data_IF_358696067387
#
_entry.id   IF_358696067387
#
_cell.length_a   1.000
_cell.length_b   1.000
_cell.length_c   1.000
_cell.angle_alpha   90.00
_cell.angle_beta   90.00
_cell.angle_gamma   90.00
#
_symmetry.space_group_name_H-M   'P 1'
#
loop_
_entity.id
_entity.type
_entity.pdbx_description
1 polymer ?
#
# COMPACT_ATOMS: atom_id res chain seq x y z
N UNK A 1 12.43 -8.14 -23.33
CA UNK A 1 11.44 -7.84 -22.78
C UNK A 1 11.08 -8.60 -21.53
N UNK A 2 11.14 -7.64 -20.54
CA UNK A 2 10.73 -7.67 -19.07
C UNK A 2 9.05 -8.34 -18.81
N UNK A 3 9.46 -9.84 -18.61
CA UNK A 3 8.17 -10.22 -18.24
C UNK A 3 7.12 -9.44 -17.10
N UNK A 4 6.35 -8.61 -16.95
CA UNK A 4 5.43 -8.29 -15.77
C UNK A 4 4.33 -9.13 -15.29
N UNK A 5 4.59 -9.64 -13.79
CA UNK A 5 3.40 -10.38 -13.75
C UNK A 5 2.80 -10.12 -12.40
N UNK A 6 1.07 -9.82 -11.95
CA UNK A 6 0.27 -9.48 -11.28
C UNK A 6 0.29 -10.74 -10.37
N UNK A 7 -0.20 -11.00 -9.08
CA UNK A 7 -0.38 -12.31 -8.51
C UNK A 7 -0.97 -11.74 -7.22
N UNK A 8 -2.13 -12.30 -6.76
CA UNK A 8 -1.89 -12.54 -5.39
C UNK A 8 -1.25 -13.39 -4.73
N UNK A 9 -0.72 -12.43 -3.40
CA UNK A 9 0.20 -13.66 -2.74
C UNK A 9 -0.55 -14.25 -1.33
N UNK A 10 0.61 -15.33 -1.01
CA UNK A 10 -0.07 -16.40 -0.51
C UNK A 10 0.54 -16.96 0.25
N UNK A 11 0.75 -17.93 1.31
CA UNK A 11 1.93 -18.17 2.77
C UNK A 11 3.02 -19.11 1.85
N UNK A 12 3.68 -18.27 2.64
CA UNK A 12 5.14 -18.67 1.78
C UNK A 12 5.77 -17.20 1.01
N UNK A 13 5.29 -16.15 1.06
CA UNK A 13 5.53 -15.01 0.35
C UNK A 13 6.10 -14.30 1.04
N UNK A 14 6.22 -14.66 2.23
CA UNK A 14 6.31 -13.41 3.26
C UNK A 14 7.57 -12.69 3.25
N UNK A 15 8.78 -13.51 3.22
CA UNK A 15 10.51 -12.93 2.67
C UNK A 15 10.29 -12.35 1.58
N UNK A 16 9.22 -12.54 0.86
CA UNK A 16 9.26 -11.52 -0.30
C UNK A 16 8.75 -10.28 -0.49
N UNK A 17 7.29 -10.58 0.37
CA UNK A 17 6.77 -9.20 0.49
C UNK A 17 7.75 -8.45 1.41
N UNK A 18 8.08 -8.79 2.31
CA UNK A 18 9.39 -8.05 3.61
C UNK A 18 10.26 -7.56 2.89
N UNK A 19 11.08 -8.39 1.85
CA UNK A 19 12.27 -7.71 1.14
C UNK A 19 11.46 -6.65 0.39
N UNK A 20 10.20 -6.88 -0.75
CA UNK A 20 9.82 -5.64 -1.72
C UNK A 20 9.79 -4.77 -0.86
N UNK A 21 8.90 -5.00 0.49
CA UNK A 21 8.35 -3.64 0.99
C UNK A 21 9.52 -2.99 2.09
N UNK A 22 10.63 -3.18 2.20
CA UNK A 22 11.83 -2.58 2.64
C UNK A 22 12.52 -1.81 1.59
N UNK A 23 12.77 -2.46 0.37
CA UNK A 23 13.41 -2.19 -0.46
C UNK A 23 12.48 -0.81 -1.23
N UNK A 24 11.42 -1.03 -1.29
CA UNK A 24 10.65 0.25 -1.71
C UNK A 24 10.50 1.43 -0.89
N UNK A 25 10.02 1.02 0.59
CA UNK A 25 10.36 2.45 1.68
C UNK A 25 11.50 2.48 1.33
N UNK A 26 12.57 1.97 1.68
CA UNK A 26 13.96 2.53 1.53
C UNK A 26 14.21 4.03 0.16
N UNK A 27 13.89 3.25 -0.67
CA UNK A 27 13.96 3.61 -2.33
C UNK A 27 12.86 5.25 -2.05
N UNK A 28 11.42 5.14 -1.67
CA UNK A 28 11.11 6.46 -1.49
C UNK A 28 11.23 7.28 -0.73
N UNK A 29 11.10 7.00 0.51
CA UNK A 29 11.06 8.17 1.60
C UNK A 29 12.42 7.82 2.30
N UNK A 30 13.76 6.85 2.26
CA UNK A 30 14.44 6.82 3.20
C UNK A 30 15.26 7.76 3.42
N UNK A 31 15.75 8.70 2.71
CA UNK A 31 16.07 10.22 2.79
C UNK A 31 15.54 11.29 3.72
N UNK A 32 14.38 10.29 4.20
CA UNK A 32 13.55 11.42 5.15
C UNK A 32 14.24 11.13 6.47
N UNK A 33 14.69 10.16 6.96
CA UNK A 33 14.68 9.60 7.69
C UNK A 33 16.38 9.40 8.47
N UNK A 34 16.53 9.97 9.70
CA UNK A 34 18.27 9.12 10.28
C UNK A 34 18.03 7.89 10.01
N UNK A 35 19.29 7.26 9.54
CA UNK A 35 19.45 5.99 9.52
C UNK A 35 19.17 4.91 10.54
N UNK A 36 19.24 5.07 11.70
CA UNK A 36 18.74 4.27 12.81
C UNK A 36 17.20 4.51 13.08
N UNK A 37 16.99 5.55 12.65
CA UNK A 37 15.33 5.73 12.88
C UNK A 37 14.70 4.90 11.81
N UNK A 38 15.14 4.39 10.59
CA UNK A 38 14.57 4.01 8.82
C UNK A 38 15.21 2.39 9.23
N UNK A 39 16.19 2.11 10.08
CA UNK A 39 16.57 0.83 9.91
C UNK A 39 15.55 -0.10 11.53
N UNK A 40 15.50 0.73 12.55
CA UNK A 40 14.03 0.24 13.62
C UNK A 40 12.63 0.22 13.04
N UNK A 41 12.62 0.94 11.99
CA UNK A 41 11.22 1.52 11.56
C UNK A 41 10.79 0.01 10.41
N UNK A 42 12.03 -0.43 9.48
CA UNK A 42 11.82 -1.15 8.50
C UNK A 42 12.01 -2.25 9.54
N UNK A 43 12.02 -2.86 10.42
CA UNK A 43 11.99 -3.89 11.13
C UNK A 43 10.76 -4.41 11.80
N UNK A 44 10.29 -3.23 12.39
CA UNK A 44 8.74 -3.31 12.94
C UNK A 44 7.69 -3.65 12.00
N UNK A 45 7.85 -2.61 10.64
CA UNK A 45 6.90 -2.42 10.08
C UNK A 45 6.85 -3.34 9.02
N UNK A 46 7.48 -3.81 8.59
CA UNK A 46 7.99 -4.77 7.74
C UNK A 46 8.93 -6.05 8.14
N UNK A 47 7.76 -6.80 9.10
CA UNK A 47 8.19 -7.72 9.98
C UNK A 47 7.59 -9.33 9.29
N UNK A 48 8.58 -10.64 9.16
CA UNK A 48 7.83 -11.54 8.38
C UNK A 48 6.61 -12.71 9.06
N UNK A 49 6.61 -12.29 10.55
CA UNK A 49 5.80 -13.08 11.33
C UNK A 49 4.16 -12.44 11.63
N UNK A 50 4.69 -11.22 11.24
CA UNK A 50 3.24 -10.44 11.04
C UNK A 50 3.14 -10.31 9.08
N UNK A 51 3.74 -10.44 8.61
CA UNK A 51 3.19 -10.46 6.98
C UNK A 51 2.85 -11.77 7.03
N UNK A 52 2.92 -12.93 7.86
CA UNK A 52 2.38 -14.46 7.86
C UNK A 52 1.13 -14.41 8.00
N UNK A 53 0.76 -13.28 9.33
CA UNK A 53 -0.40 -13.31 9.87
C UNK A 53 -0.94 -12.81 9.07
N UNK A 54 -1.23 -12.16 8.46
CA UNK A 54 -2.06 -11.36 7.49
C UNK A 54 -2.25 -12.22 6.20
N UNK A 55 -1.05 -12.89 5.78
CA UNK A 55 -1.51 -13.73 4.51
C UNK A 55 -2.19 -14.70 5.36
N UNK A 56 -2.44 -15.29 6.25
CA UNK A 56 -3.31 -15.99 7.03
C UNK A 56 -4.64 -15.24 6.84
N UNK A 57 -4.99 -14.36 7.07
CA UNK A 57 -5.99 -13.62 7.38
C UNK A 57 -7.24 -13.68 6.14
N UNK A 58 -8.20 -13.51 6.14
CA UNK A 58 -9.54 -13.48 4.93
C UNK A 58 -9.55 -11.98 4.89
N UNK A 59 -9.48 -11.17 6.48
CA UNK A 59 -9.64 -9.66 5.68
C UNK A 59 -8.48 -9.04 5.10
N UNK A 60 -7.49 -9.52 5.21
CA UNK A 60 -6.53 -9.06 4.02
C UNK A 60 -6.26 -9.78 2.89
N UNK A 61 -5.98 -8.82 2.07
CA UNK A 61 -5.22 -9.14 -0.06
C UNK A 61 -4.09 -8.79 0.32
N UNK A 62 -3.13 -9.61 -0.23
CA UNK A 62 -1.72 -8.88 -0.45
C UNK A 62 -1.42 -9.17 -2.21
N UNK A 63 -0.80 -8.49 -2.42
CA UNK A 63 -0.09 -8.74 -3.63
C UNK A 63 1.29 -8.91 -4.27
N UNK A 64 1.56 -9.84 -4.91
CA UNK A 64 3.22 -9.26 -5.70
C UNK A 64 3.02 -8.94 -7.10
N UNK A 65 3.94 -7.85 -7.30
CA UNK A 65 4.74 -7.46 -8.96
C UNK A 65 6.17 -8.27 -9.45
N UNK A 66 6.07 -9.38 -10.07
CA UNK A 66 7.20 -9.96 -10.17
C UNK A 66 7.24 -9.39 -12.05
N UNK A 67 8.86 -9.36 -11.77
CA UNK A 67 9.64 -8.54 -13.67
C UNK A 67 10.40 -9.86 -13.20
N UNK A 68 10.18 -11.05 -14.53
CA UNK A 68 11.16 -12.32 -14.69
C UNK A 68 11.37 -13.15 -13.27
N UNK A 69 10.24 -13.31 -12.44
CA UNK A 69 10.49 -14.04 -11.33
C UNK A 69 10.92 -13.27 -10.15
N UNK A 70 11.23 -11.91 -10.17
CA UNK A 70 11.27 -11.54 -8.90
C UNK A 70 10.43 -10.19 -8.44
N UNK A 71 10.43 -10.36 -7.20
CA UNK A 71 9.46 -9.16 -6.58
C UNK A 71 9.82 -7.54 -6.94
N UNK A 72 9.16 -7.16 -7.33
CA UNK A 72 9.55 -5.39 -7.86
C UNK A 72 8.32 -4.30 -7.38
N UNK A 73 7.49 -5.16 -6.83
CA UNK A 73 6.15 -4.04 -6.65
C UNK A 73 5.29 -5.24 -5.29
N UNK A 74 4.38 -4.53 -4.73
CA UNK A 74 3.14 -5.25 -3.72
C UNK A 74 2.10 -4.00 -3.64
N UNK A 75 1.32 -4.81 -3.22
CA UNK A 75 -0.15 -3.85 -2.76
C UNK A 75 -0.35 -4.77 -1.45
N UNK A 76 -0.99 -4.27 -0.33
CA UNK A 76 -1.87 -4.32 0.89
C UNK A 76 -2.99 -3.88 1.32
N UNK A 77 -3.89 -4.46 1.06
CA UNK A 77 -5.17 -3.98 1.55
C UNK A 77 -6.16 -4.82 2.51
N UNK A 78 -6.99 -4.05 3.80
CA UNK A 78 -7.90 -4.57 4.65
C UNK A 78 -8.51 -3.62 5.03
N UNK A 79 -8.42 -4.13 6.51
CA UNK A 79 -10.13 -3.63 7.19
C UNK A 79 -9.37 -1.72 7.53
N UNK A 80 -9.99 -0.59 7.04
CA UNK A 80 -9.88 0.88 7.69
C UNK A 80 -9.30 0.96 8.82
N UNK A 81 -8.25 1.62 9.52
CA UNK A 81 -7.67 2.29 10.36
C UNK A 81 -6.84 3.44 10.58
N UNK A 82 -7.59 4.41 9.70
CA UNK A 82 -7.37 5.67 8.94
C UNK A 82 -7.99 6.51 10.42
N UNK A 83 -6.99 7.29 11.30
CA UNK A 83 -7.65 8.16 11.77
C UNK A 83 -8.39 9.30 11.75
N UNK A 84 -9.89 8.59 10.84
CA UNK A 84 -10.55 9.84 10.45
C UNK A 84 -11.89 9.63 11.42
N UNK A 85 -12.62 10.19 11.75
CA UNK A 85 -14.06 10.30 12.51
C UNK A 85 -14.67 9.26 11.54
N UNK A 86 -14.99 9.28 10.35
CA UNK A 86 -16.41 8.76 9.73
C UNK A 86 -15.69 7.17 9.52
N UNK A 87 -14.39 6.94 9.78
CA UNK A 87 -13.52 5.83 9.05
C UNK A 87 -14.50 4.70 9.95
N UNK A 88 -14.33 3.48 9.39
CA UNK A 88 -14.70 2.52 10.46
C UNK A 88 -13.88 1.32 9.70
N UNK A 89 -13.97 0.37 11.03
CA UNK A 89 -13.54 -1.27 10.42
C UNK A 89 -13.95 -2.26 9.35
N UNK A 90 -15.00 -1.80 9.15
CA UNK A 90 -16.16 -2.85 7.93
C UNK A 90 -15.58 -1.57 6.88
N UNK A 91 -15.08 -0.58 6.86
CA UNK A 91 -14.52 -0.29 5.17
C UNK A 91 -13.61 -0.62 5.00
N UNK A 92 -13.56 -0.92 3.62
CA UNK A 92 -11.85 -1.16 2.80
C UNK A 92 -10.90 0.05 3.22
N UNK A 93 -9.75 -0.43 3.31
CA UNK A 93 -8.14 0.56 2.74
C UNK A 93 -7.37 -0.03 1.98
N UNK A 94 -7.21 0.50 1.00
CA UNK A 94 -5.70 0.00 0.73
C UNK A 94 -4.53 0.67 1.55
N UNK A 95 -3.69 -0.03 2.37
CA UNK A 95 -2.73 -0.17 2.98
C UNK A 95 -1.69 0.98 2.42
N UNK A 96 -1.14 -0.07 1.20
CA UNK A 96 -0.04 -0.11 1.21
C UNK A 96 0.23 -0.18 -0.51
N UNK A 97 0.76 0.51 -1.67
CA UNK A 97 0.78 -0.15 -3.27
C UNK A 97 2.25 0.68 -3.79
N UNK A 98 3.48 0.02 -3.51
CA UNK A 98 4.48 0.42 -4.02
C UNK A 98 5.16 -0.40 -5.43
N UNK A 99 6.10 0.54 -6.14
CA UNK A 99 6.49 -0.25 -6.95
C UNK A 99 8.10 0.37 -7.00
N UNK A 100 9.38 -0.29 -7.74
CA UNK A 100 10.12 -0.08 -7.41
C UNK A 100 10.53 1.03 -8.45
N UNK A 101 11.25 2.46 -8.93
CA UNK A 101 11.32 3.30 -9.59
C UNK A 101 11.58 2.95 -10.89
N UNK A 102 12.13 1.93 -11.41
CA UNK A 102 12.40 1.30 -12.54
C UNK A 102 10.89 0.87 -13.04
N UNK A 103 10.35 0.65 -12.30
CA UNK A 103 8.96 -0.05 -12.99
C UNK A 103 7.65 1.09 -12.99
N UNK A 104 7.92 2.28 -12.46
CA UNK A 104 6.79 3.42 -13.05
C UNK A 104 7.07 4.07 -14.25
N UNK A 105 5.74 4.34 -15.03
CA UNK A 105 5.51 5.08 -15.83
C UNK A 105 4.50 3.72 -16.96
N UNK A 106 4.74 2.43 -16.79
CA UNK A 106 4.58 1.29 -17.42
C UNK A 106 3.08 1.44 -17.24
N UNK A 107 1.88 1.58 -16.28
CA UNK A 107 0.86 1.54 -16.37
C UNK A 107 0.60 0.29 -15.40
N UNK A 108 1.27 -0.44 -14.64
CA UNK A 108 1.81 -1.51 -13.37
C UNK A 108 1.05 -1.20 -12.32
N UNK A 109 1.19 0.42 -11.86
CA UNK A 109 0.33 0.38 -11.01
C UNK A 109 -1.10 1.03 -10.65
N UNK A 110 -1.23 1.08 -12.21
CA UNK A 110 -3.23 0.99 -12.41
C UNK A 110 -3.86 -0.02 -12.13
N UNK A 111 -2.88 -0.97 -13.06
CA UNK A 111 -3.25 -2.33 -13.29
C UNK A 111 -3.44 -3.23 -11.65
N UNK A 112 -2.50 -3.17 -11.05
CA UNK A 112 -2.42 -3.42 -9.46
C UNK A 112 -3.70 -2.87 -8.81
N UNK A 113 -3.82 -1.84 -8.98
CA UNK A 113 -5.04 -0.85 -8.06
C UNK A 113 -6.27 -1.01 -8.43
N UNK A 114 -6.52 -1.56 -9.71
CA UNK A 114 -8.06 -2.02 -10.12
C UNK A 114 -8.16 -3.33 -9.55
N UNK A 115 -7.01 -4.59 -9.55
CA UNK A 115 -7.34 -6.00 -9.34
C UNK A 115 -7.89 -5.75 -7.68
N UNK A 116 -6.90 -4.71 -6.54
CA UNK A 116 -7.10 -4.80 -5.61
C UNK A 116 -8.90 -3.56 -4.89
N UNK A 117 -8.95 -3.00 -5.84
CA UNK A 117 -10.09 -2.48 -5.15
C UNK A 117 -11.28 -3.04 -5.84
N UNK A 118 -11.73 -4.02 -6.88
CA UNK A 118 -12.16 -5.28 -7.21
C UNK A 118 -12.31 -6.29 -5.94
N UNK A 119 -11.03 -6.70 -5.36
CA UNK A 119 -10.98 -7.78 -4.25
C UNK A 119 -11.71 -6.50 -3.03
N UNK A 120 -11.55 -5.46 -2.54
CA UNK A 120 -11.90 -4.82 -1.59
C UNK A 120 -13.49 -4.42 -2.23
N UNK A 121 -13.93 -4.33 -2.81
CA UNK A 121 -15.64 -4.42 -3.53
C UNK A 121 -16.18 -5.61 -3.33
N UNK A 122 -15.25 -6.80 -3.34
CA UNK A 122 -15.81 -8.02 -3.86
C UNK A 122 -17.41 -9.08 -2.85
N UNK A 123 -17.46 -8.26 -1.83
CA UNK A 123 -19.14 -8.82 -1.02
C UNK A 123 -19.90 -7.60 -0.99
N UNK A 124 -19.47 -6.66 -2.34
CA UNK A 124 -20.27 -5.56 -2.22
C UNK A 124 -19.77 -4.18 -1.70
N UNK A 125 -19.99 -2.52 -2.57
CA UNK A 125 -19.92 -1.86 -2.95
C UNK A 125 -19.56 -1.11 -0.70
N UNK A 126 -18.94 -0.04 -0.76
CA UNK A 126 -18.21 0.18 0.28
C UNK A 126 -17.37 0.93 0.32
N UNK A 127 -17.44 1.88 1.81
CA UNK A 127 -16.14 3.38 1.49
C UNK A 127 -15.06 2.65 1.64
N UNK A 128 -13.64 3.52 0.81
CA UNK A 128 -12.53 2.74 0.31
C UNK A 128 -11.54 3.83 0.94
N UNK A 129 -11.13 3.56 1.33
CA UNK A 129 -9.61 4.79 2.34
C UNK A 129 -8.44 4.53 1.92
N UNK A 130 -7.50 5.45 1.80
CA UNK A 130 -6.14 5.00 1.50
C UNK A 130 -5.71 6.99 2.23
N UNK A 131 -4.38 6.47 2.65
CA UNK A 131 -3.82 7.46 3.34
C UNK A 131 -2.05 7.57 2.15
N UNK A 132 -1.72 8.62 1.41
CA UNK A 132 -0.90 9.19 1.09
C UNK A 132 -0.07 10.29 1.27
N UNK A 133 1.40 10.02 1.32
CA UNK A 133 2.29 11.10 1.40
C UNK A 133 1.79 12.43 1.14
N UNK A 134 1.61 13.98 1.57
CA UNK A 134 1.53 15.00 0.99
C UNK A 134 2.59 15.62 -1.04
N UNK A 135 3.52 14.87 -0.23
CA UNK A 135 4.43 15.32 -1.67
C UNK A 135 4.54 13.88 -2.72
N UNK A 136 3.55 12.98 -2.41
CA UNK A 136 3.51 11.73 -3.69
C UNK A 136 2.79 11.93 -4.40
N UNK A 137 2.79 12.59 -5.39
CA UNK A 137 2.12 13.96 -6.34
C UNK A 137 1.39 12.61 -7.48
N UNK A 138 2.74 11.61 -7.76
CA UNK A 138 2.13 10.44 -8.69
C UNK A 138 1.16 9.75 -8.31
N UNK A 139 1.10 9.28 -6.86
CA UNK A 139 0.69 8.45 -6.41
C UNK A 139 -0.85 8.95 -5.95
N UNK A 140 -1.12 10.26 -5.87
CA UNK A 140 -2.03 11.38 -5.76
C UNK A 140 -3.41 11.17 -7.03
N UNK A 141 -2.51 11.91 -8.18
CA UNK A 141 -2.87 11.56 -9.34
C UNK A 141 -3.93 10.13 -9.78
N UNK A 142 -2.68 9.13 -9.86
CA UNK A 142 -3.50 7.73 -9.37
C UNK A 142 -4.98 7.30 -8.51
N UNK A 143 -4.73 7.60 -7.68
CA UNK A 143 -6.05 7.56 -7.27
C UNK A 143 -6.98 8.91 -6.96
N UNK A 144 -6.53 10.04 -7.65
CA UNK A 144 -7.45 10.83 -8.22
C UNK A 144 -8.62 10.41 -9.33
N UNK A 145 -7.93 9.82 -10.15
CA UNK A 145 -8.56 8.87 -11.75
C UNK A 145 -9.00 8.25 -11.26
N UNK A 146 -9.32 7.39 -9.86
CA UNK A 146 -10.10 6.12 -9.37
C UNK A 146 -11.25 6.34 -8.81
N UNK A 147 -11.52 7.90 -8.65
CA UNK A 147 -12.81 8.12 -7.40
C UNK A 147 -12.57 8.63 -6.38
N UNK A 148 -11.51 8.79 -5.86
CA UNK A 148 -10.43 9.00 -4.55
C UNK A 148 -10.41 10.72 -4.17
N UNK A 149 -11.16 11.12 -3.15
CA UNK A 149 -11.25 12.47 -2.68
C UNK A 149 -10.20 12.65 -1.45
N UNK A 150 -9.78 13.69 -0.91
CA UNK A 150 -9.03 14.29 -0.02
C UNK A 150 -10.16 14.48 1.03
N UNK A 151 -10.12 13.81 2.29
CA UNK A 151 -11.18 13.94 3.06
C UNK A 151 -10.40 14.57 4.68
N UNK A 152 -8.98 14.65 4.91
CA UNK A 152 -8.17 14.58 5.81
C UNK A 152 -6.95 14.70 6.35
N UNK A 153 -6.30 14.98 6.95
CA UNK A 153 -4.94 14.70 7.26
C UNK A 153 -4.15 14.09 8.41
N UNK A 154 -3.50 13.39 8.51
CA UNK A 154 -2.38 12.96 9.57
C UNK A 154 -0.83 12.72 9.60
N UNK A 155 -0.53 12.76 10.46
CA UNK A 155 0.92 12.61 10.30
C UNK A 155 1.55 10.69 10.92
N UNK A 156 2.61 10.61 9.70
CA UNK A 156 2.78 9.34 9.50
C UNK A 156 4.19 9.40 10.23
N UNK A 157 4.39 8.78 11.56
CA UNK A 157 5.40 9.03 12.29
C UNK A 157 6.85 7.74 12.26
N UNK A 158 8.30 8.00 11.80
CA UNK A 158 9.17 7.20 12.06
C UNK A 158 9.87 8.25 12.96
N UNK A 159 10.28 7.44 14.51
CA UNK A 159 11.08 8.08 15.03
C UNK A 159 10.85 9.34 15.14
N UNK A 160 11.78 10.06 15.21
CA UNK A 160 11.18 11.67 15.48
C UNK A 160 10.74 12.44 14.42
N UNK A 161 10.30 11.94 12.99
CA UNK A 161 10.03 12.74 12.40
C UNK A 161 8.67 12.31 12.13
N UNK A 162 7.74 13.54 11.54
CA UNK A 162 6.32 13.31 11.09
C UNK A 162 6.17 14.27 10.20
N UNK A 163 6.09 12.83 9.19
CA UNK A 163 5.38 13.40 7.60
C UNK A 163 3.85 13.66 7.80
N UNK A 164 3.87 14.62 7.31
CA UNK A 164 2.01 14.99 6.75
C UNK A 164 1.62 13.64 5.88
N UNK A 165 0.70 13.27 5.82
CA UNK A 165 -0.24 12.49 5.13
C UNK A 165 -1.66 13.11 5.02
N UNK A 166 -1.90 12.78 3.58
CA UNK A 166 -3.42 12.69 3.28
C UNK A 166 -4.53 11.91 3.50
N UNK A 167 -5.60 12.07 3.74
CA UNK A 167 -6.58 10.85 3.57
C UNK A 167 -7.45 11.06 2.97
N UNK A 168 -7.69 10.19 1.88
CA UNK A 168 -8.28 10.10 0.27
C UNK A 168 -9.74 8.82 1.02
N UNK A 169 -10.71 9.12 -0.11
CA UNK A 169 -11.83 8.43 0.71
C UNK A 169 -12.78 8.65 -0.84
N UNK A 170 -12.80 6.93 -1.35
CA UNK A 170 -14.14 7.04 -2.29
C UNK A 170 -15.13 5.81 -1.68
N UNK A 171 -15.92 7.39 -1.84
CA UNK A 171 -17.45 6.60 -1.24
C UNK A 171 -17.93 5.28 -2.71
N UNK A 172 -19.07 4.48 -2.11
CA UNK A 172 -19.59 3.59 -2.89
C UNK A 172 -20.68 4.30 -4.14
N UNK A 173 -20.55 3.94 -5.51
CA UNK A 173 -21.64 4.69 -6.17
C UNK A 173 -23.12 4.42 -5.80
N UNK A 174 -23.74 6.29 -6.16
CA UNK A 174 -24.98 5.41 -5.43
C UNK A 174 -25.94 5.17 -6.61
#
# INVERSE_FOLDING_TARGET
>A
MTSLNIRKARPGDETALVDIGRRTFTETFGHLYPPQDLAHFLRTAHDEAVCAAELADPAFGLWLVEADGAAVGYCQAGPCTLPHPEARPADGELKRLYLLKAFHGGGVGGRLLAQVLDWLEKDGPRPLWIGVYFENFGAQRLYARHGFEKVGEYEFIVGGTRDPEFILRRLPAS
#
